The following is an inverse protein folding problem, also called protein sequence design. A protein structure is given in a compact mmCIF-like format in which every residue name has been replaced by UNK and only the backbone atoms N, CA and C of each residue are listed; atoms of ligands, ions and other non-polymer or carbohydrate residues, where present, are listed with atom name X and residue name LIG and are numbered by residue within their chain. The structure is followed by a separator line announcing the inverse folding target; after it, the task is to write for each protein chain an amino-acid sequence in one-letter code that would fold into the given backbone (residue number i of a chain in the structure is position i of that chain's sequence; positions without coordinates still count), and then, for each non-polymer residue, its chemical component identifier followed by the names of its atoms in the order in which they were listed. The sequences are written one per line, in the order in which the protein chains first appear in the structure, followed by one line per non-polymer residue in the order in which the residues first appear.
data_IF_232545276867
#
_entry.id   IF_232545276867
#
_cell.length_a   1.000
_cell.length_b   1.000
_cell.length_c   1.000
_cell.angle_alpha   90.00
_cell.angle_beta   90.00
_cell.angle_gamma   90.00
#
_symmetry.space_group_name_H-M   'P 1'
#
loop_
_entity.id
_entity.type
_entity.pdbx_description
1 polymer ?
#
# COMPACT_ATOMS: atom_id res chain seq x y z
N UNK A 1 -16.16 11.15 -52.39
CA UNK A 1 -16.18 12.26 -51.64
C UNK A 1 -14.85 11.64 -50.80
N UNK A 2 -14.02 12.33 -50.61
CA UNK A 2 -13.00 11.63 -50.01
C UNK A 2 -12.72 12.59 -48.75
N UNK A 3 -12.58 12.66 -47.41
CA UNK A 3 -12.63 13.04 -46.33
C UNK A 3 -10.92 13.54 -46.13
N UNK A 4 -10.28 14.79 -45.82
CA UNK A 4 -9.23 14.96 -45.71
C UNK A 4 -8.81 15.22 -44.30
N UNK A 5 -8.60 13.82 -43.20
CA UNK A 5 -8.58 14.25 -41.81
C UNK A 5 -7.00 14.40 -41.50
N UNK A 6 -6.73 15.47 -40.91
CA UNK A 6 -5.42 15.62 -40.35
C UNK A 6 -5.61 15.43 -39.02
N UNK A 7 -4.83 14.17 -38.56
CA UNK A 7 -3.94 14.13 -37.29
C UNK A 7 -3.17 14.45 -36.41
N UNK A 8 -3.28 15.52 -35.27
CA UNK A 8 -2.06 15.52 -34.75
C UNK A 8 -2.24 14.63 -33.50
N UNK A 9 -1.03 14.15 -33.10
CA UNK A 9 -1.17 13.84 -31.79
C UNK A 9 0.27 14.40 -31.26
N UNK A 10 -0.22 14.63 -29.96
CA UNK A 10 0.72 15.34 -29.26
C UNK A 10 1.52 13.84 -27.63
N UNK A 11 2.91 14.45 -28.06
CA UNK A 11 3.15 13.15 -26.59
C UNK A 11 2.79 13.29 -25.01
N UNK A 12 2.28 12.91 -24.62
CA UNK A 12 1.91 12.94 -23.03
C UNK A 12 3.01 13.67 -22.49
N UNK A 13 2.68 14.33 -22.12
CA UNK A 13 3.95 15.26 -21.44
C UNK A 13 4.55 14.29 -20.09
N UNK A 14 6.29 14.30 -20.22
CA UNK A 14 6.85 13.75 -18.91
C UNK A 14 6.60 13.82 -17.81
N UNK A 15 5.87 12.66 -16.91
CA UNK A 15 5.27 12.83 -15.89
C UNK A 15 6.28 12.38 -14.93
N UNK A 16 6.49 13.11 -13.65
CA UNK A 16 7.52 12.62 -12.94
C UNK A 16 7.05 11.17 -12.41
N UNK A 17 8.14 10.47 -12.64
CA UNK A 17 7.99 8.71 -11.69
C UNK A 17 7.52 8.99 -10.11
N UNK A 18 6.18 8.52 -10.33
CA UNK A 18 5.76 8.85 -8.75
C UNK A 18 5.89 7.05 -8.09
N UNK A 19 6.25 6.01 -8.72
CA UNK A 19 5.92 4.90 -8.09
C UNK A 19 7.42 4.39 -7.65
N UNK A 20 7.34 4.05 -5.82
CA UNK A 20 8.48 3.78 -4.99
C UNK A 20 9.15 2.49 -5.89
N UNK A 21 10.85 2.72 -5.47
CA UNK A 21 11.76 1.67 -6.30
C UNK A 21 11.07 0.41 -6.37
N UNK A 22 10.75 -0.40 -5.28
CA UNK A 22 10.10 -1.68 -4.66
C UNK A 22 9.03 -1.98 -5.38
N UNK A 23 8.73 -0.62 -6.28
CA UNK A 23 6.71 -1.17 -6.94
C UNK A 23 7.23 -2.40 -7.99
N UNK A 24 8.87 -2.58 -8.78
CA UNK A 24 8.53 -3.89 -9.91
C UNK A 24 8.55 -5.22 -8.75
N UNK A 25 9.46 -4.91 -7.75
CA UNK A 25 9.15 -6.27 -6.61
C UNK A 25 8.04 -6.95 -6.40
N UNK A 26 7.09 -6.29 -6.41
CA UNK A 26 5.78 -6.86 -6.04
C UNK A 26 4.97 -7.86 -7.32
N UNK A 27 5.58 -7.54 -8.38
CA UNK A 27 4.96 -8.48 -9.39
C UNK A 27 5.55 -9.95 -9.04
N UNK A 28 6.62 -9.70 -8.60
CA UNK A 28 6.58 -11.67 -7.99
C UNK A 28 6.21 -11.93 -6.91
N UNK A 29 5.53 -11.01 -6.06
CA UNK A 29 5.07 -11.24 -4.79
C UNK A 29 3.60 -11.78 -5.21
N UNK A 30 2.76 -11.07 -5.86
CA UNK A 30 1.64 -10.85 -6.33
C UNK A 30 1.01 -10.08 -7.36
N UNK A 31 1.03 -11.00 -8.30
CA UNK A 31 0.37 -10.28 -9.93
C UNK A 31 -0.30 -9.10 -10.16
N UNK A 32 -1.70 -9.62 -9.12
CA UNK A 32 -2.94 -8.64 -9.12
C UNK A 32 -2.51 -7.59 -8.44
N UNK A 33 -1.94 -7.45 -7.17
CA UNK A 33 -1.43 -6.28 -6.59
C UNK A 33 -0.78 -5.60 -7.38
N UNK A 34 0.43 -5.94 -7.95
CA UNK A 34 1.25 -5.19 -8.85
C UNK A 34 0.17 -4.45 -10.03
N UNK A 35 -0.76 -4.91 -10.20
CA UNK A 35 -1.78 -4.59 -11.30
C UNK A 35 -3.01 -3.60 -10.95
N UNK A 36 -3.33 -3.74 -9.76
CA UNK A 36 -4.32 -2.36 -8.78
C UNK A 36 -3.21 -1.42 -8.57
N UNK A 37 -1.90 -1.78 -7.95
CA UNK A 37 -1.33 -0.61 -7.69
C UNK A 37 -0.82 0.35 -8.78
N UNK A 38 -0.29 -0.14 -10.42
CA UNK A 38 -0.06 0.21 -11.78
C UNK A 38 -1.44 1.06 -11.54
N UNK A 39 -2.70 0.72 -12.27
CA UNK A 39 -3.81 1.34 -12.41
C UNK A 39 -3.97 2.55 -11.44
N UNK A 40 -4.24 2.56 -9.94
CA UNK A 40 -4.07 3.20 -8.77
C UNK A 40 -2.74 4.23 -9.65
N UNK A 41 -1.66 4.40 -9.44
CA UNK A 41 -0.73 5.52 -9.99
C UNK A 41 -0.90 5.86 -11.39
N UNK A 42 -1.66 4.99 -12.31
CA UNK A 42 -2.14 5.82 -13.36
C UNK A 42 -3.43 6.92 -13.32
N UNK A 43 -4.17 6.30 -12.48
CA UNK A 43 -5.53 7.37 -11.96
C UNK A 43 -5.19 8.32 -11.40
N UNK A 44 -4.27 8.38 -10.62
CA UNK A 44 -3.60 9.78 -9.54
C UNK A 44 -2.72 10.57 -10.64
N UNK A 45 -1.96 9.79 -11.23
CA UNK A 45 -1.10 10.40 -12.61
C UNK A 45 -2.01 11.85 -13.62
N UNK A 46 -3.09 10.83 -13.66
CA UNK A 46 -3.95 11.73 -14.52
C UNK A 46 -5.08 12.07 -13.96
N UNK A 47 -4.80 12.62 -12.58
CA UNK A 47 -5.94 13.68 -11.52
C UNK A 47 -7.00 12.98 -11.57
N UNK A 48 -7.45 11.76 -11.60
CA UNK A 48 -8.90 11.12 -11.48
C UNK A 48 -8.59 10.44 -10.22
N UNK A 49 -9.32 11.35 -8.91
CA UNK A 49 -8.71 11.50 -7.48
C UNK A 49 -9.71 10.37 -7.01
N UNK A 50 -11.05 10.27 -7.35
CA UNK A 50 -11.83 9.35 -6.79
C UNK A 50 -11.44 7.83 -7.51
N UNK A 51 -10.86 7.32 -8.45
CA UNK A 51 -10.72 5.79 -9.22
C UNK A 51 -9.34 5.80 -8.10
N UNK A 52 -8.09 7.11 -8.30
CA UNK A 52 -7.08 6.76 -7.28
C UNK A 52 -7.62 6.10 -5.74
N UNK A 53 -8.46 6.94 -5.28
CA UNK A 53 -8.59 6.77 -3.72
C UNK A 53 -9.57 5.16 -3.92
N UNK A 54 -10.36 4.81 -4.74
CA UNK A 54 -11.08 2.93 -4.55
C UNK A 54 -10.06 2.44 -5.04
N UNK A 55 -8.73 3.22 -5.78
CA UNK A 55 -7.26 2.14 -6.19
C UNK A 55 -6.37 1.92 -4.43
N UNK A 56 -6.66 2.70 -3.96
CA UNK A 56 -6.20 2.83 -2.13
C UNK A 56 -7.12 1.40 -1.50
N UNK A 57 -8.48 1.66 -1.23
CA UNK A 57 -8.95 0.32 -1.28
C UNK A 57 -8.59 -0.62 -1.32
N UNK A 58 -8.65 -0.77 -2.44
CA UNK A 58 -8.43 -2.41 -3.68
C UNK A 58 -6.97 -2.78 -3.30
N UNK A 59 -5.75 -2.07 -3.12
CA UNK A 59 -4.91 -2.30 -2.46
C UNK A 59 -4.39 -3.11 -1.33
N UNK A 60 -5.22 -2.18 -0.64
CA UNK A 60 -5.25 -2.90 1.01
C UNK A 60 -5.87 -4.17 1.04
N UNK A 61 -7.10 -4.56 0.88
CA UNK A 61 -7.66 -5.53 0.58
C UNK A 61 -6.99 -6.79 -0.21
N UNK A 62 -6.43 -6.25 -1.20
CA UNK A 62 -5.35 -7.44 -1.71
C UNK A 62 -4.32 -7.72 -1.25
N UNK A 63 -3.43 -6.93 -0.27
CA UNK A 63 -2.66 -7.10 0.45
C UNK A 63 -3.17 -7.89 1.57
N UNK A 64 -4.18 -7.74 2.25
CA UNK A 64 -4.59 -8.69 3.06
C UNK A 64 -4.82 -9.68 3.05
N UNK A 65 -5.59 -10.33 2.07
CA UNK A 65 -6.03 -11.75 1.29
C UNK A 65 -4.35 -12.34 1.13
N UNK A 66 -3.61 -11.58 0.80
CA UNK A 66 -1.93 -12.45 0.94
C UNK A 66 -1.38 -12.72 2.20
N UNK A 67 -2.33 -12.14 3.33
CA UNK A 67 -2.15 -12.51 4.83
C UNK A 67 -2.78 -13.79 4.93
N UNK A 68 -3.81 -14.11 4.32
CA UNK A 68 -4.58 -15.03 4.25
C UNK A 68 -5.74 -14.68 5.40
N UNK A 69 -5.77 -13.39 5.55
CA UNK A 69 -7.21 -12.83 6.58
C UNK A 69 -8.08 -12.53 4.88
N UNK A 70 -9.42 -13.53 5.75
CA UNK A 70 -10.87 -14.06 4.92
C UNK A 70 -11.39 -12.98 4.56
N UNK A 71 -11.33 -12.86 2.98
CA UNK A 71 -12.19 -11.57 2.26
C UNK A 71 -13.46 -11.36 2.78
N UNK A 72 -14.40 -12.26 3.75
CA UNK A 72 -15.27 -11.71 3.58
C UNK A 72 -15.88 -10.83 5.03
N UNK A 73 -14.54 -10.42 5.49
CA UNK A 73 -14.37 -9.39 6.56
C UNK A 73 -14.17 -7.97 6.09
N UNK A 74 -15.47 -7.09 6.87
CA UNK A 74 -15.25 -5.42 6.46
C UNK A 74 -13.91 -5.24 6.28
N UNK A 75 -13.85 -3.78 5.66
CA UNK A 75 -12.84 -3.19 5.85
C UNK A 75 -11.84 -3.15 6.91
N UNK A 76 -13.10 -2.17 8.25
CA UNK A 76 -12.31 -2.05 9.03
C UNK A 76 -12.15 -3.44 10.33
N UNK A 77 -12.69 -4.50 10.07
CA UNK A 77 -12.52 -6.25 10.70
C UNK A 77 -11.49 -6.45 10.27
N UNK A 78 -10.94 -6.15 9.03
CA UNK A 78 -9.83 -6.80 8.39
C UNK A 78 -8.42 -5.76 9.24
N UNK A 79 -8.47 -4.46 9.25
CA UNK A 79 -7.38 -3.50 10.00
C UNK A 79 -7.60 -3.77 11.77
N UNK A 80 -8.87 -3.60 12.13
CA UNK A 80 -8.45 -5.16 13.67
C UNK A 80 -8.39 -6.23 14.11
N UNK A 81 -8.14 -7.13 12.46
CA UNK A 81 -7.49 -8.13 12.81
C UNK A 81 -5.70 -8.34 12.38
N UNK A 82 -5.24 -7.26 11.45
CA UNK A 82 -3.92 -7.05 11.30
C UNK A 82 -3.31 -6.66 12.49
N UNK A 83 -3.91 -6.07 13.36
CA UNK A 83 -3.41 -5.18 14.72
C UNK A 83 -3.69 -6.46 15.88
N UNK A 84 -4.34 -7.40 15.65
CA UNK A 84 -4.57 -8.29 16.48
C UNK A 84 -3.42 -9.39 16.43
N UNK A 85 -3.58 -9.65 15.53
CA UNK A 85 -2.17 -10.71 14.46
C UNK A 85 -0.66 -9.74 14.55
N UNK A 86 -0.90 -9.02 14.85
CA UNK A 86 1.17 -8.68 15.14
C UNK A 86 1.56 -8.31 14.28
N UNK A 87 0.43 -7.81 12.56
CA UNK A 87 0.91 -7.37 11.90
C UNK A 87 1.15 -6.07 11.65
N UNK A 88 0.44 -5.17 12.19
CA UNK A 88 0.84 -3.60 12.74
C UNK A 88 0.37 -3.49 13.91
N UNK A 89 1.20 -1.90 14.04
CA UNK A 89 1.29 -1.54 15.47
C UNK A 89 -0.16 -0.56 15.43
N UNK A 90 -0.30 0.24 16.33
CA UNK A 90 -1.27 0.99 16.97
C UNK A 90 -1.58 2.23 15.99
N UNK A 91 -0.66 2.67 15.95
CA UNK A 91 -0.48 3.51 15.26
C UNK A 91 -1.39 3.76 14.08
N UNK A 92 -0.36 2.45 13.06
CA UNK A 92 -0.46 2.33 11.66
C UNK A 92 -2.20 1.70 11.54
N UNK A 93 -2.46 0.87 12.40
CA UNK A 93 -3.63 0.33 12.67
C UNK A 93 -4.49 1.94 12.51
N UNK A 94 -4.81 2.90 13.17
CA UNK A 94 -5.38 4.25 12.99
C UNK A 94 -5.39 5.17 12.11
N UNK A 95 -3.78 4.92 11.21
CA UNK A 95 -3.53 5.09 9.58
C UNK A 95 -4.45 4.32 8.85
N UNK A 96 -4.17 3.47 8.83
CA UNK A 96 -5.00 2.32 7.65
C UNK A 96 -6.32 2.48 7.66
N UNK A 97 -7.18 2.71 8.80
CA UNK A 97 -8.90 2.90 9.29
C UNK A 97 -9.02 4.31 8.54
N UNK A 98 -7.85 5.55 8.24
CA UNK A 98 -8.17 6.63 7.36
C UNK A 98 -8.22 5.73 6.02
N UNK A 99 -6.77 4.96 5.59
CA UNK A 99 -6.95 5.03 4.70
C UNK A 99 -8.14 4.43 3.44
N UNK A 100 -8.52 2.97 4.62
CA UNK A 100 -9.53 2.23 4.15
C UNK A 100 -10.84 3.27 4.00
N UNK A 101 -11.61 4.11 5.04
CA UNK A 101 -12.82 4.69 4.96
C UNK A 101 -12.74 5.65 3.99
N UNK A 102 -11.21 6.57 3.56
CA UNK A 102 -10.87 7.20 2.11
C UNK A 102 -11.44 6.49 0.80
N UNK A 103 -11.16 5.37 0.85
CA UNK A 103 -11.73 4.64 -0.30
C UNK A 103 -12.91 4.29 -0.56
N UNK A 104 -13.88 3.69 0.58
CA UNK A 104 -14.85 3.54 0.78
C UNK A 104 -15.91 4.95 0.48
N UNK A 105 -15.71 5.87 0.79
CA UNK A 105 -16.22 7.31 0.63
C UNK A 105 -15.93 7.41 -0.47
N UNK A 106 -14.63 6.83 -1.38
CA UNK A 106 -14.34 7.88 -2.98
C UNK A 106 -15.94 6.62 -3.54
N UNK A 107 -15.86 5.16 -2.94
CA UNK A 107 -16.42 4.33 -3.63
C UNK A 107 -17.80 4.19 -3.85
N UNK A 108 -18.47 5.06 -2.61
CA UNK A 108 -19.92 4.86 -1.91
C UNK A 108 -20.60 6.16 -2.19
N UNK A 109 -19.96 7.52 -1.44
CA UNK A 109 -20.41 8.47 -1.71
C UNK A 109 -19.47 9.42 -2.56
N UNK A 110 -19.10 9.14 -3.65
CA UNK A 110 -18.75 10.44 -4.89
C UNK A 110 -17.44 11.27 -3.61
N UNK A 111 -16.74 10.89 -2.55
CA UNK A 111 -16.09 12.09 -2.33
C UNK A 111 -14.49 11.69 -2.75
N UNK A 112 -13.86 12.80 -3.28
CA UNK A 112 -12.71 12.81 -3.41
C UNK A 112 -11.50 13.53 -2.92
N UNK A 113 -10.10 12.65 -2.61
CA UNK A 113 -9.13 14.04 -1.80
C UNK A 113 -8.78 14.55 -3.05
N UNK A 114 -8.32 15.67 -2.38
CA UNK A 114 -6.83 16.86 -2.96
C UNK A 114 -5.64 15.68 -3.08
N UNK A 115 -4.77 16.72 -3.74
CA UNK A 115 -3.32 15.82 -4.30
C UNK A 115 -2.53 15.69 -3.08
N UNK A 116 -2.63 16.55 -2.37
CA UNK A 116 -1.79 16.69 -0.70
C UNK A 116 -2.62 15.69 0.35
N UNK A 117 -3.72 15.54 0.03
CA UNK A 117 -4.70 14.21 0.89
C UNK A 117 -4.11 12.69 -0.13
N UNK A 118 -4.44 12.87 -1.06
CA UNK A 118 -4.07 11.68 -1.70
C UNK A 118 -2.55 11.04 -1.11
N UNK A 119 -1.53 12.27 -1.71
CA UNK A 119 -0.37 11.78 -1.26
C UNK A 119 -0.23 10.87 -0.21
N UNK A 120 -0.81 11.64 0.63
CA UNK A 120 -0.47 11.14 2.35
C UNK A 120 -1.09 10.18 2.68
N UNK A 121 -2.12 9.86 1.90
CA UNK A 121 -2.97 8.49 1.66
C UNK A 121 -1.79 7.41 1.66
N UNK A 122 -1.37 7.72 0.19
CA UNK A 122 -0.74 6.85 -0.76
C UNK A 122 0.82 6.47 0.11
N UNK A 123 1.71 7.32 0.78
CA UNK A 123 2.34 6.99 1.69
C UNK A 123 2.34 6.13 2.66
N UNK A 124 1.12 5.95 3.07
CA UNK A 124 0.49 5.01 4.16
C UNK A 124 0.18 3.95 3.82
N UNK A 125 -0.46 3.47 2.61
CA UNK A 125 -0.61 2.28 2.11
C UNK A 125 0.67 1.53 1.27
N UNK A 126 1.53 2.57 0.91
CA UNK A 126 2.89 2.14 0.29
C UNK A 126 3.84 1.57 1.28
N UNK A 127 4.03 1.90 2.49
CA UNK A 127 4.48 1.55 3.60
C UNK A 127 4.11 0.16 4.35
N UNK A 128 2.68 0.13 4.27
CA UNK A 128 1.95 -0.78 4.68
C UNK A 128 2.05 -1.92 3.73
N UNK A 129 2.29 -2.11 2.38
CA UNK A 129 2.48 -2.97 1.54
C UNK A 129 4.29 -3.59 1.19
N UNK A 130 4.71 -2.67 1.36
CA UNK A 130 6.06 -2.37 1.46
C UNK A 130 6.56 -3.76 2.40
N UNK A 131 6.07 -3.23 3.71
CA UNK A 131 6.33 -4.06 5.41
C UNK A 131 5.80 -5.42 4.82
N UNK A 132 4.80 -5.49 4.13
CA UNK A 132 3.97 -6.52 4.57
C UNK A 132 4.29 -7.72 3.69
N UNK A 133 4.40 -7.37 2.25
CA UNK A 133 4.74 -8.09 1.46
C UNK A 133 6.01 -8.55 0.53
N UNK A 134 7.04 -7.59 1.25
CA UNK A 134 8.73 -7.48 1.07
C UNK A 134 9.05 -7.52 1.69
N UNK A 135 8.68 -8.25 3.38
CA UNK A 135 9.62 -9.02 4.16
C UNK A 135 10.59 -9.67 4.16
N UNK A 136 11.70 -9.29 4.38
CA UNK A 136 13.30 -9.65 4.45
C UNK A 136 13.24 -10.79 5.04
N UNK A 137 12.86 -12.09 4.95
CA UNK A 137 13.11 -12.83 5.90
C UNK A 137 14.73 -13.67 6.13
N UNK A 138 16.01 -12.91 5.39
CA UNK A 138 16.96 -13.46 5.45
C UNK A 138 17.94 -12.54 6.41
N UNK A 139 16.37 -11.69 7.21
CA UNK A 139 16.80 -10.84 8.73
C UNK A 139 17.39 -11.79 9.31
N UNK A 140 16.96 -13.06 9.43
CA UNK A 140 16.97 -13.95 10.56
C UNK A 140 18.53 -15.32 10.41
N UNK A 141 18.61 -15.00 9.55
CA UNK A 141 20.37 -15.71 9.02
C UNK A 141 21.33 -14.47 9.87
N UNK A 142 21.07 -13.39 10.42
CA UNK A 142 21.91 -12.93 11.07
C UNK A 142 22.37 -13.12 12.06
N UNK A 143 21.05 -13.88 12.86
CA UNK A 143 21.15 -14.53 14.52
C UNK A 143 22.13 -15.31 14.40
N UNK A 144 22.96 -16.07 13.63
CA UNK A 144 23.82 -17.01 13.26
C UNK A 144 25.02 -16.49 13.84
N UNK A 145 25.27 -15.40 12.96
CA UNK A 145 26.59 -14.27 12.86
C UNK A 145 26.70 -13.36 13.93
N UNK A 146 25.59 -13.54 15.03
CA UNK A 146 25.64 -12.02 16.07
C UNK A 146 26.78 -13.01 16.99
N UNK A 147 26.94 -11.83 18.02
CA UNK A 147 28.58 -12.77 18.79
C UNK A 147 27.92 -13.13 19.76
N UNK A 148 27.92 -13.99 21.30
CA UNK A 148 27.39 -14.17 22.08
C UNK A 148 27.35 -12.82 23.34
N UNK A 149 25.96 -13.07 23.77
CA UNK A 149 25.50 -11.98 24.70
C UNK A 149 26.47 -11.93 25.60
N UNK A 150 26.83 -10.89 26.15
CA UNK A 150 27.37 -10.75 27.75
C UNK A 150 26.69 -10.90 28.82
N UNK A 151 27.45 -11.65 30.35
CA UNK A 151 26.05 -11.93 31.33
C UNK A 151 25.94 -10.46 31.62
N UNK A 152 24.77 -10.92 31.59
CA UNK A 152 23.67 -10.05 33.00
C UNK A 152 24.23 -9.63 34.31
N UNK A 153 24.04 -8.28 34.67
CA UNK A 153 24.96 -7.81 35.72
C UNK A 153 23.96 -8.53 36.84
N UNK A 154 24.67 -9.02 37.86
CA UNK A 154 23.93 -9.43 39.24
C UNK A 154 23.12 -8.28 39.64
N UNK A 155 21.85 -9.08 39.78
CA UNK A 155 20.42 -8.45 40.26
C UNK A 155 21.10 -8.08 41.61
N UNK A 156 20.55 -6.52 41.56
CA UNK A 156 20.60 -5.41 42.98
C UNK A 156 19.89 -6.43 43.82
N UNK A 157 20.17 -6.79 45.08
CA UNK A 157 19.24 -7.35 46.19
C UNK A 157 19.00 -6.03 46.88
N UNK A 158 17.55 -5.85 46.91
CA UNK A 158 17.04 -4.74 47.99
C UNK A 158 16.84 -5.16 49.07
#
# INVERSE_FOLDING_TARGET
MVYNYHISTYPTQEQEEIRPTWFGETLNKDRQLYVIMNEMYIAFQNKSFILAAIGLRTIFDRTVEVLNIHPGYTLGQKVDILKEEGFIGETERSQLKIVTEAGNSAAHRTWAPNETEFKSLLVIIENFVMRTILKNEDIFKITEKLPAKYPRPPKKQE
#
